data_IF_449315393434
#
_entry.id   IF_449315393434
#
_cell.length_a   1.000
_cell.length_b   1.000
_cell.length_c   1.000
_cell.angle_alpha   90.00
_cell.angle_beta   90.00
_cell.angle_gamma   90.00
#
_symmetry.space_group_name_H-M   'P 1'
#
loop_
_entity.id
_entity.type
_entity.pdbx_description
1 polymer ?
#
# COMPACT_ATOMS: atom_id res chain seq x y z
N UNK A 1 16.75 6.41 0.81
CA UNK A 1 15.20 5.79 1.30
C UNK A 1 14.18 6.26 1.44
N UNK A 2 13.04 5.38 0.90
CA UNK A 2 11.91 6.00 -0.07
C UNK A 2 11.34 6.94 1.65
N UNK A 3 10.74 7.68 1.29
CA UNK A 3 9.37 8.27 2.39
C UNK A 3 8.02 8.10 1.77
N UNK A 4 7.47 7.15 2.26
CA UNK A 4 5.93 6.67 2.10
C UNK A 4 4.84 7.22 3.20
N UNK A 5 4.65 8.35 2.48
CA UNK A 5 2.91 8.67 3.23
C UNK A 5 1.93 7.82 3.29
N UNK A 6 2.10 7.20 4.99
CA UNK A 6 0.84 6.20 5.45
C UNK A 6 -0.72 6.66 5.20
N UNK A 7 -1.33 6.44 4.02
CA UNK A 7 -2.55 6.83 4.12
C UNK A 7 -2.45 8.13 3.45
N UNK A 8 -1.81 8.92 2.85
CA UNK A 8 -1.40 10.11 3.19
C UNK A 8 -1.33 10.44 4.16
N UNK A 9 -0.18 12.41 4.36
CA UNK A 9 0.26 13.07 5.78
C UNK A 9 -1.27 12.60 6.35
N UNK A 10 -1.31 11.81 7.07
CA UNK A 10 -2.63 11.55 7.93
C UNK A 10 -2.33 12.19 8.78
N UNK A 11 -1.36 12.12 9.60
CA UNK A 11 -1.07 12.93 11.04
C UNK A 11 -1.42 14.73 11.16
N UNK A 12 -1.81 15.16 9.78
CA UNK A 12 -1.95 16.41 9.56
C UNK A 12 -3.55 16.76 9.06
N UNK A 13 -4.07 15.63 8.27
CA UNK A 13 -5.39 16.14 7.66
C UNK A 13 -6.13 14.52 7.45
N UNK A 14 -5.88 13.47 8.24
CA UNK A 14 -6.55 12.32 8.41
C UNK A 14 -6.09 11.37 7.39
N UNK A 15 -7.03 10.47 7.43
CA UNK A 15 -6.68 8.93 7.10
C UNK A 15 -7.41 8.77 5.42
N UNK A 16 -6.57 8.22 4.06
CA UNK A 16 -7.30 7.94 3.39
C UNK A 16 -7.89 8.92 2.17
N UNK A 17 -7.53 10.12 2.39
CA UNK A 17 -8.66 11.06 2.17
C UNK A 17 -7.70 12.04 0.58
N UNK A 18 -8.78 12.90 -0.41
CA UNK A 18 -7.73 13.48 -0.96
C UNK A 18 -6.64 14.49 -0.66
N UNK A 19 -7.58 15.45 0.51
CA UNK A 19 -6.44 16.20 1.40
C UNK A 19 -5.13 15.58 1.91
N UNK A 20 -5.45 14.77 2.49
CA UNK A 20 -3.70 14.03 3.03
C UNK A 20 -3.14 13.47 1.77
N UNK A 21 -3.91 13.15 1.06
CA UNK A 21 -2.97 12.80 -0.33
C UNK A 21 -2.33 13.89 -0.89
N UNK A 22 -2.62 14.92 -1.31
CA UNK A 22 -2.13 16.35 -1.80
C UNK A 22 -1.17 16.65 -0.69
N UNK A 23 -1.38 16.70 0.11
CA UNK A 23 -0.41 17.61 1.32
C UNK A 23 0.86 16.63 1.19
N UNK A 24 0.74 15.46 1.56
CA UNK A 24 1.84 13.73 1.06
C UNK A 24 2.34 14.69 -0.20
N UNK A 25 2.06 14.88 -1.40
CA UNK A 25 2.99 15.81 -2.35
C UNK A 25 3.58 16.45 -2.15
N UNK A 26 2.69 17.80 -1.72
CA UNK A 26 3.09 19.02 -1.29
C UNK A 26 4.45 19.02 -0.41
N UNK A 27 4.52 18.20 1.46
CA UNK A 27 5.68 18.03 1.41
C UNK A 27 6.68 17.28 0.98
N UNK A 28 6.75 16.50 -0.01
CA UNK A 28 7.32 16.04 -0.54
C UNK A 28 8.07 14.62 -0.19
N UNK A 29 6.91 13.66 0.13
CA UNK A 29 6.92 12.04 -0.09
C UNK A 29 7.59 11.95 -1.62
N UNK A 30 7.74 10.57 -1.47
CA UNK A 30 8.49 9.68 -2.39
C UNK A 30 6.92 8.66 -3.12
N UNK A 31 6.37 8.76 -1.98
CA UNK A 31 5.15 7.49 -2.42
C UNK A 31 3.80 7.91 -1.65
N UNK A 32 2.91 7.67 -2.01
CA UNK A 32 1.73 7.69 -1.34
C UNK A 32 1.15 6.10 -0.99
N UNK A 33 1.02 5.58 0.42
CA UNK A 33 0.27 4.87 0.79
C UNK A 33 -1.03 4.65 0.72
N UNK A 34 -2.00 3.76 0.46
CA UNK A 34 -3.30 3.77 0.73
C UNK A 34 -4.14 2.27 0.71
N UNK A 35 -5.03 2.30 1.39
CA UNK A 35 -5.96 1.11 1.75
C UNK A 35 -6.92 0.96 0.66
N UNK A 36 -7.21 -0.22 -0.35
CA UNK A 36 -8.10 -0.16 -0.85
C UNK A 36 -9.00 -1.51 -0.65
N UNK A 37 -10.46 -1.31 -1.07
CA UNK A 37 -11.12 -2.16 -0.89
C UNK A 37 -12.01 -2.60 -2.02
N UNK A 38 -13.30 -3.31 -2.11
CA UNK A 38 -14.48 -3.44 -2.94
C UNK A 38 -15.25 -3.36 -2.02
N UNK A 39 -16.33 -2.11 -2.58
CA UNK A 39 -17.60 -1.89 -2.38
C UNK A 39 -18.49 -3.05 -2.80
N UNK A 40 -20.07 -2.87 -2.53
CA UNK A 40 -20.82 -3.69 -3.31
C UNK A 40 -21.36 -3.68 -4.88
N UNK A 41 -21.14 -2.50 -5.44
CA UNK A 41 -21.30 -1.76 -6.95
C UNK A 41 -20.38 -2.50 -7.15
N UNK A 42 -19.28 -2.35 -7.08
CA UNK A 42 -18.37 -3.27 -7.70
C UNK A 42 -16.82 -2.27 -7.51
N UNK A 43 -17.21 -0.87 -7.16
CA UNK A 43 -16.06 0.14 -7.21
C UNK A 43 -15.02 -0.22 -6.13
N UNK A 44 -14.07 0.51 -6.57
CA UNK A 44 -12.68 0.31 -5.29
C UNK A 44 -13.01 1.48 -4.45
N UNK A 45 -12.94 1.24 -3.16
CA UNK A 45 -13.16 2.75 -2.46
C UNK A 45 -11.72 2.52 -1.55
N UNK A 46 -11.28 3.57 -1.03
CA UNK A 46 -10.42 4.11 -0.49
C UNK A 46 -10.60 4.58 1.08
N UNK A 47 -10.00 3.23 1.54
CA UNK A 47 -10.34 2.79 3.25
C UNK A 47 -9.77 2.01 3.97
N UNK A 48 -9.38 1.96 4.70
CA UNK A 48 -8.60 0.89 5.93
C UNK A 48 -9.56 0.42 6.76
N UNK A 49 -10.66 0.10 7.34
CA UNK A 49 -11.25 -0.41 7.97
C UNK A 49 -11.93 -1.15 7.22
N UNK A 50 -12.23 -2.85 7.75
CA UNK A 50 -13.20 -3.90 6.15
C UNK A 50 -14.60 -3.37 7.23
N UNK A 51 -15.12 -2.69 8.02
CA UNK A 51 -16.69 -2.22 8.53
C UNK A 51 -16.76 -1.10 8.63
N UNK A 52 -17.74 -0.73 8.40
CA UNK A 52 -17.95 0.95 8.31
C UNK A 52 -19.15 0.77 9.33
N UNK A 53 -19.51 1.39 10.96
CA UNK A 53 -20.30 1.21 11.71
C UNK A 53 -20.33 -0.80 11.98
N UNK A 54 -21.56 -1.02 12.05
CA UNK A 54 -22.01 -2.56 12.09
C UNK A 54 -21.86 -3.21 10.91
N UNK A 55 -21.58 -2.77 9.53
CA UNK A 55 -21.60 -3.41 8.42
C UNK A 55 -20.37 -3.57 7.92
N UNK A 56 -19.93 -4.37 6.69
CA UNK A 56 -18.82 -4.79 6.31
C UNK A 56 -18.81 -3.65 4.97
N UNK A 57 -17.68 -3.34 4.67
CA UNK A 57 -17.44 -2.17 3.34
C UNK A 57 -18.06 -3.16 2.13
N UNK A 58 -17.59 -4.20 1.86
CA UNK A 58 -18.72 -5.15 0.65
C UNK A 58 -19.69 -5.12 0.63
N UNK A 59 -20.76 -4.50 1.95
CA UNK A 59 -22.37 -4.59 1.60
C UNK A 59 -22.28 -3.39 0.96
N UNK A 60 -21.57 -2.19 1.39
CA UNK A 60 -22.29 -0.82 0.94
C UNK A 60 -22.14 -0.46 -0.73
N UNK A 61 -22.97 0.24 -0.86
CA UNK A 61 -23.24 0.74 -2.22
C UNK A 61 -21.93 2.23 -2.03
N UNK A 62 -20.78 2.46 -3.48
CA UNK A 62 -20.38 3.66 -3.51
C UNK A 62 -21.08 4.57 -3.05
N UNK A 63 -22.28 4.73 -3.55
CA UNK A 63 -23.31 5.99 -2.78
C UNK A 63 -23.09 6.48 -1.76
N UNK A 64 -23.73 5.16 -0.83
CA UNK A 64 -23.71 5.16 0.66
C UNK A 64 -22.16 5.47 1.44
N UNK A 65 -20.71 5.04 0.32
CA UNK A 65 -19.76 5.43 1.42
C UNK A 65 -19.55 6.71 1.15
N UNK A 66 -19.66 7.40 -0.26
CA UNK A 66 -19.70 8.82 -0.46
C UNK A 66 -20.11 9.49 0.52
N UNK A 67 -21.30 9.23 1.60
CA UNK A 67 -22.27 9.95 1.97
C UNK A 67 -21.13 10.21 3.79
N UNK A 68 -20.35 8.88 3.53
CA UNK A 68 -19.36 8.95 4.79
C UNK A 68 -17.97 9.06 4.55
N UNK A 69 -18.15 10.22 3.57
CA UNK A 69 -16.62 10.83 2.72
C UNK A 69 -15.57 10.09 2.49
N UNK A 70 -16.39 9.15 2.32
CA UNK A 70 -15.11 7.56 1.44
C UNK A 70 -14.74 7.66 -0.15
N UNK A 71 -13.91 7.93 -0.41
CA UNK A 71 -13.50 8.31 -1.99
C UNK A 71 -13.04 7.18 -2.73
N UNK A 72 -13.95 6.64 -4.09
CA UNK A 72 -13.09 5.65 -4.49
C UNK A 72 -11.99 6.05 -5.17
N UNK A 73 -11.16 5.00 -5.85
CA UNK A 73 -9.78 5.10 -6.29
C UNK A 73 -10.02 5.98 -7.68
N UNK A 74 -10.63 5.60 -8.12
CA UNK A 74 -10.84 6.73 -9.46
C UNK A 74 -10.79 8.08 -9.61
N UNK A 75 -11.91 8.61 -8.31
CA UNK A 75 -11.48 9.83 -8.18
C UNK A 75 -10.12 10.31 -7.46
N UNK A 76 -9.50 9.49 -6.32
CA UNK A 76 -7.83 9.71 -6.24
C UNK A 76 -7.22 10.06 -7.49
N UNK A 77 -7.07 8.81 -8.21
CA UNK A 77 -6.58 8.86 -10.07
C UNK A 77 -6.33 9.94 -10.54
N UNK A 78 -8.29 10.79 -10.76
CA UNK A 78 -7.97 12.05 -11.34
C UNK A 78 -6.96 13.50 -10.65
N UNK A 79 -7.08 13.26 -9.23
CA UNK A 79 -6.81 14.30 -8.88
C UNK A 79 -5.37 14.00 -8.73
N UNK A 80 -4.69 13.40 -8.26
CA UNK A 80 -3.45 12.80 -7.81
C UNK A 80 -2.31 12.29 -9.33
N UNK A 81 -1.53 12.83 -9.41
CA UNK A 81 -1.00 12.88 -10.74
C UNK A 81 0.33 11.85 -10.22
N UNK A 82 0.19 10.52 -10.73
CA UNK A 82 1.31 9.56 -10.57
C UNK A 82 2.45 9.93 -11.27
N UNK A 83 3.13 10.71 -12.27
CA UNK A 83 3.91 10.96 -12.10
C UNK A 83 4.71 12.07 -11.79
N UNK A 84 4.11 12.85 -10.53
CA UNK A 84 5.40 13.57 -9.73
C UNK A 84 5.25 12.44 -8.61
N UNK A 85 4.38 11.44 -8.09
CA UNK A 85 4.67 10.64 -7.32
C UNK A 85 4.28 9.29 -7.01
N UNK A 86 4.95 7.93 -6.39
CA UNK A 86 4.51 6.74 -6.76
C UNK A 86 3.39 6.79 -5.75
N UNK A 87 2.49 5.13 -6.16
CA UNK A 87 1.23 4.88 -5.44
C UNK A 87 1.33 3.72 -4.86
N UNK A 88 1.46 3.43 -3.87
CA UNK A 88 1.24 2.29 -2.88
C UNK A 88 -0.03 1.90 -2.62
N UNK A 89 -1.02 0.60 -3.22
CA UNK A 89 -2.29 0.09 -2.73
C UNK A 89 -1.98 -0.70 -1.89
N UNK A 90 -2.77 -0.98 -0.79
CA UNK A 90 -2.35 -1.92 0.20
C UNK A 90 -3.96 -2.68 0.42
N UNK A 91 -4.05 -3.87 -0.33
CA UNK A 91 -5.01 -4.52 -0.25
C UNK A 91 -5.46 -4.57 1.04
N UNK A 92 -7.47 -4.18 1.07
CA UNK A 92 -7.90 -4.96 2.35
C UNK A 92 -9.03 -5.57 2.27
N UNK A 93 -9.53 -6.34 3.18
CA UNK A 93 -11.01 -6.92 2.57
C UNK A 93 -11.12 -8.27 1.91
N UNK A 94 -11.60 -8.35 0.60
CA UNK A 94 -11.78 -9.27 -0.49
C UNK A 94 -10.72 -9.33 -1.35
N UNK A 95 -9.61 -10.23 -1.64
CA UNK A 95 -9.01 -10.12 -2.95
C UNK A 95 -9.47 -9.75 -4.39
N UNK A 96 -10.78 -10.06 -4.23
CA UNK A 96 -11.38 -9.65 -5.56
C UNK A 96 -11.51 -8.63 -5.98
N UNK A 97 -10.63 -7.90 -5.20
CA UNK A 97 -10.72 -5.88 -5.43
C UNK A 97 -9.31 -6.43 -6.56
N UNK A 98 -8.81 -7.54 -6.75
CA UNK A 98 -7.73 -7.20 -7.58
C UNK A 98 -8.15 -7.60 -9.03
N UNK A 99 -8.98 -7.86 -9.52
CA UNK A 99 -9.60 -8.34 -11.08
C UNK A 99 -10.37 -6.34 -11.41
N UNK A 100 -11.34 -5.93 -10.78
CA UNK A 100 -11.32 -4.68 -11.36
C UNK A 100 -10.20 -3.84 -11.08
N UNK A 101 -9.42 -4.17 -10.07
CA UNK A 101 -8.01 -3.05 -10.06
C UNK A 101 -7.28 -3.32 -11.32
N UNK A 102 -6.90 -4.49 -11.73
CA UNK A 102 -5.77 -4.70 -12.62
C UNK A 102 -6.52 -4.16 -14.12
N UNK A 103 -7.93 -4.05 -14.47
CA UNK A 103 -8.43 -3.47 -15.27
C UNK A 103 -8.85 -2.09 -15.49
N UNK A 104 -8.91 -1.60 -14.39
CA UNK A 104 -8.50 0.19 -14.37
C UNK A 104 -7.70 0.77 -14.15
N UNK A 105 -6.24 -0.25 -14.04
CA UNK A 105 -5.40 0.00 -14.54
C UNK A 105 -4.49 0.30 -15.46
N UNK A 106 -5.20 -0.86 -16.23
CA UNK A 106 -4.49 -1.16 -17.81
C UNK A 106 -5.48 -0.33 -18.59
N UNK A 107 -6.68 -0.12 -18.29
CA UNK A 107 -7.24 1.25 -19.22
C UNK A 107 -6.72 2.53 -18.98
N UNK A 108 -6.26 2.87 -17.37
CA UNK A 108 -5.66 4.17 -17.42
C UNK A 108 -4.48 4.66 -17.19
N UNK A 109 -3.42 3.70 -17.53
CA UNK A 109 -2.36 4.33 -17.21
C UNK A 109 -1.38 3.27 -18.21
N UNK A 110 -0.21 4.18 -18.89
CA UNK A 110 0.47 3.69 -20.36
C UNK A 110 1.58 2.31 -18.98
N UNK A 111 2.69 1.70 -19.42
CA UNK A 111 3.28 1.08 -19.05
C UNK A 111 4.25 2.09 -18.05
N UNK A 112 5.08 3.07 -18.42
CA UNK A 112 5.62 3.59 -17.98
C UNK A 112 4.76 4.06 -16.53
N UNK A 113 3.42 4.63 -16.62
CA UNK A 113 3.22 4.83 -15.36
C UNK A 113 2.87 4.05 -14.17
N UNK A 114 2.71 2.55 -15.13
CA UNK A 114 2.35 1.64 -14.16
C UNK A 114 3.46 0.99 -13.21
N UNK A 115 4.85 1.22 -13.61
CA UNK A 115 6.36 1.05 -12.93
C UNK A 115 5.99 2.06 -11.71
N UNK A 116 5.42 2.85 -11.61
CA UNK A 116 5.33 3.75 -10.83
C UNK A 116 4.32 3.31 -9.20
N UNK A 117 3.39 2.16 -9.74
CA UNK A 117 2.15 1.67 -8.87
C UNK A 117 2.57 0.09 -8.11
N UNK A 118 2.53 0.46 -6.88
CA UNK A 118 3.11 -0.56 -6.19
C UNK A 118 1.58 -1.23 -5.31
N UNK A 119 1.89 -2.38 -5.43
CA UNK A 119 0.95 -3.38 -4.80
C UNK A 119 1.34 -4.20 -3.63
N UNK A 120 0.20 -4.23 -2.15
CA UNK A 120 0.90 -5.06 -1.17
C UNK A 120 -0.78 -5.67 -0.52
N UNK A 121 -0.47 -6.53 0.17
CA UNK A 121 -1.79 -7.00 1.09
C UNK A 121 -0.98 -8.07 2.03
N UNK A 122 -1.79 -8.09 3.21
CA UNK A 122 -1.65 -8.92 4.22
C UNK A 122 -2.06 -11.11 3.47
N UNK A 123 -3.20 -10.30 2.78
CA UNK A 123 -3.73 -11.68 2.34
C UNK A 123 -2.67 -11.79 1.54
N UNK A 124 -2.63 -13.08 0.42
CA UNK A 124 -1.96 -13.26 -0.29
C UNK A 124 -2.30 -13.91 -1.55
N UNK A 125 -4.19 -14.29 -1.61
CA UNK A 125 -4.89 -14.75 -2.86
C UNK A 125 -4.62 -13.86 -3.56
N UNK A 126 -4.49 -12.09 -4.32
CA UNK A 126 -4.19 -11.50 -4.95
C UNK A 126 -3.14 -11.42 -5.86
N UNK A 127 -1.87 -12.28 -5.44
CA UNK A 127 -0.66 -12.36 -5.69
C UNK A 127 -0.60 -12.77 -7.16
N UNK A 128 -1.28 -14.68 -6.95
CA UNK A 128 -1.14 -15.42 -8.63
C UNK A 128 -1.73 -14.25 -9.44
N UNK A 129 -3.65 -13.92 -9.67
CA UNK A 129 -3.99 -13.46 -10.42
C UNK A 129 -3.56 -11.92 -10.55
N UNK A 130 -2.85 -11.15 -10.04
CA UNK A 130 -1.52 -10.12 -10.84
C UNK A 130 -0.45 -10.51 -11.19
N UNK A 131 0.02 -11.86 -10.86
CA UNK A 131 1.53 -12.20 -11.94
C UNK A 131 1.06 -12.73 -13.07
N UNK A 132 -0.52 -13.16 -13.24
CA UNK A 132 -0.79 -13.76 -14.19
C UNK A 132 -1.30 -12.86 -15.42
N UNK A 133 -1.86 -11.45 -14.78
CA UNK A 133 -1.98 -10.66 -15.81
C UNK A 133 -0.82 -9.85 -16.50
N UNK A 134 0.12 -10.05 -15.93
CA UNK A 134 1.73 -9.42 -16.58
C UNK A 134 1.64 -7.81 -16.56
N UNK A 135 0.65 -7.26 -15.86
CA UNK A 135 0.90 -5.53 -15.86
C UNK A 135 1.91 -5.53 -14.69
N UNK A 136 2.59 -4.22 -15.40
CA UNK A 136 4.04 -3.98 -15.06
C UNK A 136 3.94 -3.06 -14.17
N UNK A 137 3.45 -3.45 -13.07
CA UNK A 137 3.49 -2.84 -11.53
C UNK A 137 4.53 -3.70 -10.40
N UNK A 138 4.75 -2.90 -9.27
CA UNK A 138 5.54 -3.41 -8.21
C UNK A 138 4.89 -5.05 -7.03
N UNK A 139 4.91 -5.77 -7.18
CA UNK A 139 4.38 -6.82 -6.63
C UNK A 139 5.17 -6.41 -5.09
N UNK A 140 4.43 -6.96 -3.85
CA UNK A 140 4.83 -6.66 -2.78
C UNK A 140 4.04 -7.74 -1.87
N UNK A 141 4.41 -8.07 0.00
CA UNK A 141 3.63 -8.40 0.66
C UNK A 141 4.06 -7.74 1.66
N UNK A 142 2.90 -7.24 2.18
CA UNK A 142 2.60 -6.48 3.64
C UNK A 142 2.56 -7.52 4.56
N UNK A 143 3.72 -7.74 5.67
CA UNK A 143 3.41 -8.43 6.90
C UNK A 143 3.38 -8.09 8.31
N UNK A 144 3.58 -8.67 9.04
CA UNK A 144 3.12 -7.90 11.02
C UNK A 144 3.58 -9.30 12.11
N UNK A 145 4.03 -10.74 11.09
CA UNK A 145 4.93 -11.13 11.80
C UNK A 145 6.41 -11.64 11.80
N UNK A 146 6.75 -11.60 12.95
CA UNK A 146 8.45 -12.41 12.50
C UNK A 146 8.54 -14.06 12.23
N UNK A 147 9.45 -13.95 11.15
CA UNK A 147 9.29 -15.31 10.39
C UNK A 147 10.50 -15.94 10.47
N UNK A 148 10.81 -17.45 10.67
CA UNK A 148 12.00 -17.93 10.19
C UNK A 148 12.58 -17.86 9.09
N UNK A 149 13.89 -17.10 8.70
CA UNK A 149 14.56 -16.78 7.21
C UNK A 149 14.00 -17.71 6.45
N UNK A 150 14.17 -19.31 6.47
CA UNK A 150 13.82 -20.00 5.07
C UNK A 150 12.06 -19.70 4.78
N UNK A 151 11.70 -19.36 5.86
CA UNK A 151 9.74 -19.01 5.08
C UNK A 151 9.29 -17.65 4.71
N UNK A 152 10.47 -17.27 5.44
CA UNK A 152 10.45 -15.60 5.21
C UNK A 152 10.84 -15.55 3.36
N UNK A 153 12.00 -16.46 3.29
CA UNK A 153 12.78 -16.41 1.68
C UNK A 153 11.78 -17.06 0.74
N UNK A 154 10.66 -18.17 1.09
CA UNK A 154 9.96 -19.14 0.47
C UNK A 154 8.41 -17.73 0.39
N UNK A 155 8.00 -17.32 1.57
CA UNK A 155 7.00 -16.54 0.93
C UNK A 155 7.03 -14.90 0.12
N UNK A 156 8.04 -14.25 0.29
CA UNK A 156 8.60 -13.60 -0.77
C UNK A 156 9.56 -13.70 -2.48
N UNK A 157 9.37 -15.00 -2.41
CA UNK A 157 9.71 -15.67 -3.49
C UNK A 157 9.13 -14.60 -4.72
N UNK A 158 9.79 -13.69 -5.97
CA UNK A 158 8.64 -13.49 -7.27
C UNK A 158 8.03 -12.13 -6.49
N UNK A 159 8.26 -11.41 -5.41
CA UNK A 159 8.44 -10.15 -4.72
C UNK A 159 9.17 -9.19 -5.16
N UNK A 160 8.25 -8.26 -5.40
CA UNK A 160 9.46 -6.78 -5.23
C UNK A 160 10.26 -6.21 -4.06
N UNK A 161 8.85 -6.48 -3.17
CA UNK A 161 9.68 -5.49 -1.73
C UNK A 161 8.25 -6.14 -1.22
N UNK A 162 8.78 -6.20 0.22
CA UNK A 162 8.38 -6.95 1.42
C UNK A 162 8.19 -5.53 2.12
N UNK A 163 7.02 -4.94 2.71
CA UNK A 163 6.66 -4.26 3.74
C UNK A 163 6.52 -4.66 5.26
N UNK A 164 7.19 -4.42 5.91
CA UNK A 164 7.09 -4.79 7.39
C UNK A 164 6.99 -4.01 8.79
N UNK A 165 5.79 -4.60 9.74
CA UNK A 165 6.30 -3.88 11.01
C UNK A 165 7.22 -4.03 11.33
N UNK A 166 7.28 -3.00 11.87
CA UNK A 166 8.61 -2.74 12.87
C UNK A 166 9.15 -3.38 13.77
N UNK A 167 8.25 -4.03 14.43
CA UNK A 167 8.30 -4.79 15.49
C UNK A 167 9.21 -6.02 14.96
N UNK A 168 8.57 -6.26 13.81
CA UNK A 168 8.98 -7.68 12.70
C UNK A 168 10.58 -7.67 12.79
N UNK A 169 11.33 -6.06 12.49
CA UNK A 169 12.34 -6.08 11.31
C UNK A 169 13.79 -6.85 12.37
N UNK A 170 14.53 -7.70 11.50
CA UNK A 170 15.77 -8.11 11.66
C UNK A 170 16.92 -8.07 10.93
N UNK A 171 17.95 -7.97 11.05
CA UNK A 171 19.01 -7.80 10.27
C UNK A 171 19.10 -8.99 9.45
N UNK A 172 18.94 -10.42 9.96
CA UNK A 172 18.94 -11.42 8.69
C UNK A 172 18.66 -11.16 8.11
N UNK A 173 17.36 -11.36 8.14
CA UNK A 173 16.16 -11.33 7.34
C UNK A 173 16.14 -10.48 6.29
N UNK A 174 16.68 -9.01 6.51
CA UNK A 174 16.36 -7.87 5.82
C UNK A 174 17.54 -8.07 4.44
N UNK A 175 18.91 -8.77 5.09
CA UNK A 175 19.92 -8.82 4.11
C UNK A 175 19.44 -10.35 3.59
N UNK A 176 18.78 -11.08 3.51
CA UNK A 176 18.92 -12.55 2.91
C UNK A 176 17.78 -11.56 1.89
N UNK A 177 16.70 -10.83 2.28
CA UNK A 177 15.74 -10.30 1.28
C UNK A 177 16.78 -9.37 0.08
N UNK A 178 17.70 -8.72 0.72
CA UNK A 178 18.53 -7.85 -0.25
C UNK A 178 19.06 -8.79 -0.97
N UNK A 179 19.55 -9.82 -0.70
CA UNK A 179 20.38 -10.42 -1.27
C UNK A 179 19.48 -11.40 -2.73
N UNK A 180 18.66 -11.28 -2.33
CA UNK A 180 17.13 -11.89 -3.03
C UNK A 180 17.01 -10.66 -4.36
N UNK A 181 17.38 -9.53 -4.23
CA UNK A 181 17.15 -8.33 -4.81
C UNK A 181 15.52 -7.50 -4.50
N UNK A 182 14.87 -7.58 -3.30
CA UNK A 182 13.40 -7.60 -3.02
C UNK A 182 14.04 -6.30 -2.05
N UNK A 183 13.67 -5.64 -1.90
CA UNK A 183 13.22 -4.18 -1.10
C UNK A 183 12.56 -4.48 -0.19
N UNK A 184 13.19 -3.91 0.96
CA UNK A 184 12.41 -3.53 2.38
C UNK A 184 11.94 -2.01 3.01
N UNK A 185 10.38 -2.62 3.11
CA UNK A 185 9.88 -1.12 3.89
C UNK A 185 9.26 -1.33 5.08
N UNK A 186 9.35 -0.54 5.58
CA UNK A 186 8.75 -0.61 6.76
C UNK A 186 7.59 0.18 7.28
N UNK A 187 6.49 -0.25 8.05
CA UNK A 187 5.04 0.02 8.51
C UNK A 187 5.29 0.05 9.95
N UNK A 188 4.54 0.98 11.06
CA UNK A 188 4.03 2.13 10.83
C UNK A 188 4.87 3.32 11.74
N UNK A 189 5.78 4.34 11.30
CA UNK A 189 6.53 4.98 11.83
C UNK A 189 5.46 6.24 12.26
N UNK A 190 5.00 5.96 13.48
CA UNK A 190 3.91 7.04 13.93
C UNK A 190 4.66 8.15 15.03
N UNK A 191 6.12 7.68 16.03
CA UNK A 191 6.87 8.53 16.84
C UNK A 191 7.84 8.24 16.50
N UNK A 192 8.84 9.23 17.14
CA UNK A 192 10.34 9.24 17.41
C UNK A 192 10.64 8.00 17.97
N UNK A 193 10.40 7.32 18.48
CA UNK A 193 11.27 5.91 19.27
C UNK A 193 10.93 5.19 18.13
N UNK A 194 10.16 4.93 17.17
CA UNK A 194 9.54 4.13 16.04
C UNK A 194 10.52 4.56 15.53
N UNK A 195 10.74 6.17 14.74
CA UNK A 195 11.80 5.93 13.77
C UNK A 195 13.38 5.70 14.20
N UNK A 196 14.02 6.04 15.17
CA UNK A 196 15.03 5.62 15.93
C UNK A 196 15.56 4.25 15.64
N UNK A 197 14.40 3.26 15.96
CA UNK A 197 14.42 1.61 16.15
C UNK A 197 14.46 1.62 14.45
N UNK A 198 13.59 2.22 13.63
CA UNK A 198 13.69 1.84 12.38
C UNK A 198 14.86 2.43 11.66
N UNK A 199 15.54 3.42 11.90
CA UNK A 199 17.24 3.73 11.52
C UNK A 199 18.24 3.02 11.63
N UNK A 200 18.01 1.52 12.69
CA UNK A 200 19.11 0.94 12.92
C UNK A 200 19.16 -0.28 11.98
N UNK A 201 18.39 -0.31 10.92
CA UNK A 201 18.22 -1.29 9.79
C UNK A 201 18.04 -0.88 8.74
N UNK A 202 18.56 -1.50 7.40
CA UNK A 202 18.72 -1.07 6.19
C UNK A 202 17.59 -1.27 5.64
N UNK A 203 16.88 -0.54 5.13
CA UNK A 203 15.55 -0.32 4.83
C UNK A 203 15.61 0.47 3.33
N UNK A 204 14.94 0.48 2.70
CA UNK A 204 14.62 0.99 1.17
C UNK A 204 13.76 2.26 1.53
N UNK A 205 12.70 1.82 2.29
CA UNK A 205 11.13 2.94 2.64
C UNK A 205 10.93 2.80 4.01
N UNK A 206 10.57 4.13 4.21
CA UNK A 206 9.25 3.97 5.45
C UNK A 206 8.17 4.31 5.39
N UNK A 207 7.46 3.68 6.02
CA UNK A 207 5.44 4.13 6.16
C UNK A 207 5.43 4.61 7.24
N UNK A 208 5.25 6.00 7.06
CA UNK A 208 5.36 7.30 8.44
C UNK A 208 3.59 8.22 8.10
N UNK A 209 2.95 8.46 9.22
CA UNK A 209 1.97 9.16 9.43
C UNK A 209 2.52 10.47 9.17
N UNK A 210 3.58 11.36 9.47
CA UNK A 210 4.62 11.86 9.50
C UNK A 210 5.58 12.13 8.80
N UNK A 211 6.37 13.54 8.65
CA UNK A 211 7.48 14.37 7.91
C UNK A 211 8.47 13.45 8.70
N UNK A 212 9.49 12.56 7.76
CA UNK A 212 10.98 12.01 8.01
C UNK A 212 11.99 12.91 8.35
#
# INVERSE_FOLDING_TARGET
>A
MLKIAHRGYSDNCGDNNIPSFLEAVYYGFDMIEMDIQLCKTGEIVVYHDTYLHDKPICEYTLKELQQEDIVDLTTVFDVIKIETIKIFLDIKGSCDVIYPLIDTLRSRFSTRQLHRIYISGFNRQFIKPLLESKIPVKIGLSICNSFEKEDLARLSKNMDFVCMDWLSLNHENIEMLHKNGIFVYAFTCSADYILQHMKQYKLDGIVSNRIL
#
